data_IF_250633997422
#
_entry.id   IF_250633997422
#
_cell.length_a   1.000
_cell.length_b   1.000
_cell.length_c   1.000
_cell.angle_alpha   90.00
_cell.angle_beta   90.00
_cell.angle_gamma   90.00
#
_symmetry.space_group_name_H-M   'P 1'
#
loop_
_entity.id
_entity.type
_entity.pdbx_description
1 polymer ?
#
# COMPACT_ATOMS: atom_id res chain seq x y z
N UNK A 1 15.49 24.38 1.56
CA UNK A 1 14.55 25.58 2.36
C UNK A 1 13.28 24.89 3.32
N UNK A 2 13.50 25.75 4.44
CA UNK A 2 12.75 24.99 5.55
C UNK A 2 11.17 25.57 5.60
N UNK A 3 10.85 25.21 6.86
CA UNK A 3 9.37 25.46 6.77
C UNK A 3 8.98 26.39 7.31
N UNK A 4 7.72 26.86 6.13
CA UNK A 4 7.54 28.53 6.11
C UNK A 4 6.07 28.48 6.34
N UNK A 5 5.24 29.57 6.79
CA UNK A 5 3.81 29.88 6.97
C UNK A 5 2.95 30.12 5.49
N UNK A 6 2.25 29.42 5.59
CA UNK A 6 1.25 29.73 4.43
C UNK A 6 -0.38 29.82 4.89
N UNK A 7 -0.77 30.32 4.29
CA UNK A 7 -2.59 30.90 4.56
C UNK A 7 -3.29 29.96 4.50
N UNK A 8 -4.11 29.04 5.22
CA UNK A 8 -5.14 28.38 4.60
C UNK A 8 -6.60 28.34 3.45
N UNK A 9 -5.83 28.78 2.56
CA UNK A 9 -6.18 28.72 1.34
C UNK A 9 -5.97 27.92 0.51
N UNK A 10 -6.99 27.72 -0.82
CA UNK A 10 -6.77 26.31 -1.73
C UNK A 10 -5.10 26.76 -2.73
N UNK A 11 -4.70 25.88 -2.48
CA UNK A 11 -3.02 26.28 -3.37
C UNK A 11 -3.21 26.23 -4.44
N UNK A 12 -3.11 27.34 -5.25
CA UNK A 12 -3.46 27.78 -6.40
C UNK A 12 -2.59 26.59 -7.37
N UNK A 13 -1.27 26.61 -7.24
CA UNK A 13 -0.44 25.83 -7.90
C UNK A 13 -0.56 24.29 -7.90
N UNK A 14 -0.66 23.48 -9.45
CA UNK A 14 -1.52 21.97 -9.12
C UNK A 14 -0.09 21.34 -8.66
N UNK A 15 1.37 21.44 -8.86
CA UNK A 15 2.21 20.98 -8.21
C UNK A 15 2.50 20.47 -7.15
N UNK A 16 2.20 22.24 -6.54
CA UNK A 16 2.46 22.34 -4.61
C UNK A 16 1.31 22.07 -4.37
N UNK A 17 0.03 21.88 -5.41
CA UNK A 17 -1.25 21.10 -4.09
C UNK A 17 -1.08 19.92 -4.33
N UNK A 18 -0.80 19.53 -5.35
CA UNK A 18 -0.27 17.60 -5.25
C UNK A 18 0.65 17.14 -4.13
N UNK A 19 1.56 17.81 -4.16
CA UNK A 19 3.03 17.68 -3.24
C UNK A 19 2.33 17.73 -1.56
N UNK A 20 1.73 19.03 -1.25
CA UNK A 20 1.17 19.27 -0.33
C UNK A 20 -0.40 18.47 0.48
N UNK A 21 -1.04 17.80 -0.84
CA UNK A 21 -1.73 16.77 -0.64
C UNK A 21 -1.03 15.64 0.55
N UNK A 22 -0.56 15.31 -0.56
CA UNK A 22 0.69 13.74 -0.25
C UNK A 22 1.28 13.72 0.89
N UNK A 23 1.83 15.04 1.21
CA UNK A 23 2.64 15.09 2.92
C UNK A 23 1.41 15.24 4.16
N UNK A 24 0.69 16.29 3.23
CA UNK A 24 -0.49 16.39 4.57
C UNK A 24 -1.43 14.99 4.55
N UNK A 25 -1.97 14.35 4.03
CA UNK A 25 -2.97 13.34 3.93
C UNK A 25 -1.66 12.34 4.87
N UNK A 26 -0.52 11.79 4.65
CA UNK A 26 0.16 10.83 5.44
C UNK A 26 0.44 11.62 6.70
N UNK A 27 0.29 12.93 7.00
CA UNK A 27 0.50 13.63 8.40
C UNK A 27 -0.54 13.07 9.36
N UNK A 28 -1.80 13.43 8.95
CA UNK A 28 -3.36 13.43 9.26
C UNK A 28 -3.51 11.78 9.62
N UNK A 29 -3.04 10.92 8.21
CA UNK A 29 -3.24 9.61 8.99
C UNK A 29 -2.49 9.54 10.25
N UNK A 30 -1.15 9.47 9.69
CA UNK A 30 -0.24 9.65 11.54
C UNK A 30 -1.20 9.62 12.90
N UNK A 31 -1.58 11.07 12.31
CA UNK A 31 -2.36 11.86 13.77
C UNK A 31 -3.48 10.75 13.85
N UNK A 32 -4.00 10.13 13.21
CA UNK A 32 -5.44 9.90 13.26
C UNK A 32 -4.71 7.75 13.71
N UNK A 33 -3.87 7.90 13.25
CA UNK A 33 -3.01 6.25 13.90
C UNK A 33 -2.49 6.91 15.40
N UNK A 34 -2.22 7.57 15.61
CA UNK A 34 -1.58 8.00 17.05
C UNK A 34 -3.33 7.96 18.06
N UNK A 35 -3.38 9.00 17.29
CA UNK A 35 -5.08 9.15 18.45
C UNK A 35 -5.71 7.89 18.59
N UNK A 36 -6.05 6.88 17.68
CA UNK A 36 -6.50 5.70 17.64
C UNK A 36 -5.59 4.93 18.33
N UNK A 37 -4.67 4.40 18.66
CA UNK A 37 -3.64 4.02 19.27
C UNK A 37 -3.81 4.46 20.81
N UNK A 38 -2.91 5.73 21.16
CA UNK A 38 -2.97 6.00 22.41
C UNK A 38 -4.42 6.36 23.33
N UNK A 39 -5.54 6.50 23.00
CA UNK A 39 -7.21 6.79 23.51
C UNK A 39 -8.05 5.55 23.42
N UNK A 40 -7.27 4.64 22.37
CA UNK A 40 -8.40 3.65 21.86
C UNK A 40 -9.52 3.70 21.08
N UNK A 41 -9.42 5.13 20.46
CA UNK A 41 -10.54 5.44 19.89
C UNK A 41 -10.89 5.18 18.44
N UNK A 42 -12.06 4.33 18.33
CA UNK A 42 -12.30 3.86 16.92
C UNK A 42 -12.38 5.18 16.11
N UNK A 43 -11.30 5.21 14.33
CA UNK A 43 -11.31 6.61 13.90
C UNK A 43 -11.18 6.44 12.66
N UNK A 44 -12.14 7.02 11.56
CA UNK A 44 -12.22 7.01 10.18
C UNK A 44 -11.82 8.10 9.42
N UNK A 45 -10.86 7.96 8.32
CA UNK A 45 -10.62 9.00 8.08
C UNK A 45 -10.79 8.65 6.19
N UNK A 46 -11.51 9.65 5.36
CA UNK A 46 -11.48 9.28 4.22
C UNK A 46 -10.97 10.59 3.39
N UNK A 47 -10.31 10.97 1.98
CA UNK A 47 -9.97 11.77 1.78
C UNK A 47 -9.88 11.87 -0.02
N UNK A 48 -9.74 12.11 -0.36
CA UNK A 48 -9.92 12.64 -1.98
C UNK A 48 -8.91 13.42 -2.70
N UNK A 49 -7.83 12.83 -3.34
CA UNK A 49 -6.81 13.58 -4.29
C UNK A 49 -7.77 15.08 -4.69
N UNK A 50 -7.02 15.60 -5.68
CA UNK A 50 -7.30 16.51 -6.37
C UNK A 50 -7.87 15.94 -7.87
N UNK A 51 -7.50 14.71 -7.98
CA UNK A 51 -7.55 13.60 -9.52
C UNK A 51 -8.79 12.95 -8.95
N UNK A 52 -9.79 13.14 -8.01
CA UNK A 52 -10.64 12.47 -7.72
C UNK A 52 -10.49 10.72 -6.92
N UNK A 53 -9.46 10.51 -6.84
CA UNK A 53 -8.92 9.11 -6.56
C UNK A 53 -9.32 9.32 -4.35
N UNK A 54 -10.09 8.16 -4.13
CA UNK A 54 -9.62 8.00 -2.81
C UNK A 54 -8.50 7.73 -2.07
N UNK A 55 -8.34 7.77 -0.78
CA UNK A 55 -7.26 7.68 0.33
C UNK A 55 -7.97 7.21 1.73
N UNK A 56 -7.63 6.18 2.24
CA UNK A 56 -8.02 6.28 3.52
C UNK A 56 -7.53 5.61 4.55
N UNK A 57 -8.08 5.40 6.03
CA UNK A 57 -7.15 5.30 6.82
C UNK A 57 -8.35 4.83 7.94
N UNK A 58 -8.77 3.81 8.63
CA UNK A 58 -9.61 3.23 9.50
C UNK A 58 -8.70 2.17 10.76
N UNK A 59 -9.53 2.49 11.93
CA UNK A 59 -9.00 1.67 13.07
C UNK A 59 -10.27 1.37 13.71
N UNK A 60 -10.89 0.15 13.69
CA UNK A 60 -10.38 -0.97 13.22
C UNK A 60 -10.31 -1.24 11.80
N UNK A 61 -11.31 -0.80 11.23
CA UNK A 61 -11.29 -0.78 9.83
C UNK A 61 -12.06 0.44 9.04
N UNK A 62 -12.56 0.89 7.51
CA UNK A 62 -13.30 2.63 7.63
C UNK A 62 -14.83 1.69 7.43
N UNK A 63 -15.52 0.73 6.99
CA UNK A 63 -16.40 0.10 6.62
C UNK A 63 -17.06 0.12 8.40
N UNK A 64 -16.78 -0.75 9.24
CA UNK A 64 -16.99 -1.02 10.37
C UNK A 64 -17.11 0.22 11.30
N UNK A 65 -16.65 0.93 11.23
CA UNK A 65 -16.46 2.62 11.86
C UNK A 65 -17.98 3.17 10.70
N UNK A 66 -17.60 3.63 9.89
CA UNK A 66 -18.88 4.21 8.87
C UNK A 66 -20.44 3.19 9.12
N UNK A 67 -20.54 1.96 9.42
CA UNK A 67 -21.60 1.56 9.91
C UNK A 67 -21.90 1.58 11.45
N UNK A 68 -21.40 2.02 12.30
CA UNK A 68 -21.37 2.38 13.28
C UNK A 68 -22.18 3.49 13.28
N UNK A 69 -21.59 4.76 12.69
CA UNK A 69 -22.21 6.12 12.73
C UNK A 69 -23.61 6.03 12.02
N UNK A 70 -23.61 5.26 10.75
CA UNK A 70 -24.93 5.15 10.20
C UNK A 70 -26.25 4.59 11.21
N UNK A 71 -25.58 3.34 11.49
CA UNK A 71 -26.89 3.18 12.59
C UNK A 71 -27.18 3.86 13.95
N UNK A 72 -26.11 4.59 14.28
CA UNK A 72 -26.34 5.44 15.56
C UNK A 72 -27.48 7.01 14.84
N UNK A 73 -27.22 7.06 13.54
CA UNK A 73 -28.18 7.97 13.41
C UNK A 73 -29.77 7.61 12.77
N UNK A 74 -30.22 6.61 12.90
CA UNK A 74 -31.29 5.62 13.52
C UNK A 74 -32.12 5.16 14.33
N UNK A 75 -31.26 5.97 15.33
CA UNK A 75 -32.25 5.70 17.26
C UNK A 75 -32.24 7.27 16.89
N UNK A 76 -33.71 7.41 17.09
CA UNK A 76 -34.30 8.38 17.55
C UNK A 76 -33.35 9.29 18.77
N UNK A 77 -33.33 10.18 18.59
CA UNK A 77 -32.49 11.41 18.93
C UNK A 77 -32.69 11.02 21.03
N UNK A 78 -31.50 11.14 21.50
CA UNK A 78 -31.55 10.19 22.93
C UNK A 78 -31.91 11.36 24.20
N UNK A 79 -32.24 12.13 23.51
CA UNK A 79 -33.07 13.42 24.82
C UNK A 79 -34.28 12.88 25.10
N UNK A 80 -34.69 11.65 24.48
CA UNK A 80 -36.27 11.37 25.40
C UNK A 80 -36.13 9.69 26.35
N UNK A 81 -34.81 9.14 26.05
CA UNK A 81 -34.85 7.79 26.42
C UNK A 81 -34.56 7.76 28.08
N UNK A 82 -35.05 8.59 29.31
CA UNK A 82 -34.75 8.70 30.45
C UNK A 82 -35.41 7.75 31.71
N UNK A 83 -36.60 6.79 30.29
CA UNK A 83 -37.96 5.80 30.89
C UNK A 83 -38.32 4.93 29.83
N UNK A 84 -36.87 3.84 29.85
CA UNK A 84 -37.26 2.76 29.61
C UNK A 84 -35.97 1.79 30.34
N UNK A 85 -35.98 1.61 31.53
CA UNK A 85 -35.30 0.29 32.45
C UNK A 85 -36.30 -0.37 31.90
N UNK A 86 -35.54 -1.82 32.14
CA UNK A 86 -35.98 -3.52 32.23
C UNK A 86 -36.28 -3.73 30.46
N UNK A 87 -35.71 -4.10 30.45
CA UNK A 87 -35.99 -5.84 29.79
C UNK A 87 -34.67 -6.63 30.05
N UNK A 88 -33.93 -7.46 31.21
CA UNK A 88 -33.12 -8.66 31.06
C UNK A 88 -33.44 -9.57 29.99
N UNK A 89 -32.50 -9.74 28.67
CA UNK A 89 -32.74 -10.76 27.52
C UNK A 89 -31.99 -11.59 27.53
N UNK A 90 -31.34 -13.01 27.87
CA UNK A 90 -30.65 -13.77 27.21
C UNK A 90 -30.57 -14.12 26.19
N UNK A 91 -29.11 -13.90 25.60
CA UNK A 91 -28.47 -14.70 24.38
C UNK A 91 -26.89 -14.92 24.57
N UNK A 92 -26.43 -16.17 25.61
CA UNK A 92 -25.18 -16.65 26.09
C UNK A 92 -25.01 -18.15 25.38
N UNK A 93 -25.45 -18.44 24.06
CA UNK A 93 -25.16 -19.70 23.47
C UNK A 93 -25.08 -19.61 22.08
N UNK A 94 -24.79 -18.50 21.76
CA UNK A 94 -24.17 -18.99 20.34
C UNK A 94 -22.65 -18.32 20.12
N UNK A 95 -21.88 -18.39 20.46
CA UNK A 95 -20.54 -17.63 20.44
C UNK A 95 -19.77 -18.48 20.62
N UNK A 96 -19.57 -19.79 20.67
CA UNK A 96 -18.88 -20.98 20.32
C UNK A 96 -18.18 -21.08 18.78
N UNK A 97 -19.71 -21.56 18.09
CA UNK A 97 -19.17 -21.88 16.58
C UNK A 97 -18.10 -20.92 15.87
N UNK A 98 -18.99 -19.55 16.18
CA UNK A 98 -18.42 -18.60 15.46
C UNK A 98 -16.64 -17.94 15.88
N UNK A 99 -16.41 -18.25 17.22
CA UNK A 99 -15.20 -17.81 17.70
C UNK A 99 -14.42 -19.18 16.83
N UNK A 100 -14.32 -20.52 16.87
CA UNK A 100 -13.68 -21.37 16.59
C UNK A 100 -13.98 -21.21 14.61
N UNK A 101 -14.61 -20.89 13.96
CA UNK A 101 -14.56 -20.71 12.95
C UNK A 101 -13.86 -18.98 12.26
N UNK A 102 -14.02 -18.12 13.31
CA UNK A 102 -13.06 -16.70 13.13
C UNK A 102 -11.69 -17.47 13.47
N UNK A 103 -10.97 -18.28 14.36
CA UNK A 103 -9.83 -18.66 14.77
C UNK A 103 -9.21 -19.61 13.71
N UNK A 104 -10.19 -20.41 13.17
CA UNK A 104 -9.49 -21.49 11.68
C UNK A 104 -9.49 -20.43 11.02
N UNK A 105 -9.92 -18.88 10.75
CA UNK A 105 -9.56 -18.44 9.47
C UNK A 105 -8.30 -17.39 9.54
N UNK A 106 -8.36 -16.98 10.76
CA UNK A 106 -7.10 -16.64 11.37
C UNK A 106 -5.96 -17.13 11.43
N UNK A 107 -5.58 -18.51 11.61
CA UNK A 107 -4.52 -19.22 11.53
C UNK A 107 -4.43 -19.73 10.02
N UNK A 108 -5.38 -19.64 9.12
CA UNK A 108 -5.41 -19.68 7.28
C UNK A 108 -4.48 -18.33 7.32
N UNK A 109 -5.12 -17.06 7.55
CA UNK A 109 -4.30 -15.87 6.82
C UNK A 109 -3.28 -15.88 7.48
N UNK A 110 -2.96 -16.15 8.53
CA UNK A 110 -1.45 -15.76 9.42
C UNK A 110 -0.48 -17.05 8.47
N UNK A 111 -0.89 -18.12 8.32
CA UNK A 111 0.34 -19.27 7.02
C UNK A 111 0.04 -18.13 5.96
N UNK A 112 -0.57 -17.84 5.10
CA UNK A 112 -0.50 -17.43 4.31
C UNK A 112 0.41 -15.94 4.10
N UNK A 113 0.38 -15.07 5.58
CA UNK A 113 1.13 -13.88 5.70
C UNK A 113 2.97 -14.84 5.74
N UNK A 114 2.62 -15.42 6.24
CA UNK A 114 3.93 -16.27 6.71
C UNK A 114 5.06 -16.80 5.31
N UNK A 115 3.90 -17.38 4.42
CA UNK A 115 4.51 -17.79 3.54
C UNK A 115 4.96 -16.19 2.18
N UNK A 116 4.07 -15.23 2.52
CA UNK A 116 4.29 -14.22 1.65
C UNK A 116 5.27 -13.42 2.27
N UNK A 117 6.01 -13.20 3.21
CA UNK A 117 6.51 -12.75 3.91
C UNK A 117 8.06 -13.36 3.95
N UNK A 118 7.68 -15.00 3.43
CA UNK A 118 9.50 -15.68 3.11
C UNK A 118 9.46 -15.28 1.78
N UNK A 119 8.39 -15.54 1.21
CA UNK A 119 8.67 -15.07 -0.73
C UNK A 119 9.57 -13.60 -0.36
N UNK A 120 8.90 -12.42 -0.09
CA UNK A 120 9.82 -11.54 0.33
C UNK A 120 10.93 -11.71 1.01
N UNK A 121 11.30 -11.91 1.53
CA UNK A 121 12.52 -12.46 2.27
C UNK A 121 13.45 -13.02 1.58
N UNK A 122 13.23 -13.80 0.60
CA UNK A 122 13.94 -14.66 -0.49
C UNK A 122 14.35 -13.56 -1.77
N UNK A 123 13.30 -12.71 -2.46
CA UNK A 123 12.99 -11.84 -3.14
C UNK A 123 14.38 -10.76 -2.79
N UNK A 124 14.03 -10.50 -1.17
CA UNK A 124 15.17 -9.98 -0.78
C UNK A 124 16.47 -9.93 -0.93
N UNK A 125 16.74 -11.45 -0.80
CA UNK A 125 18.20 -11.52 -0.74
C UNK A 125 18.99 -12.48 -2.46
N UNK A 126 18.00 -12.43 -2.92
CA UNK A 126 18.03 -12.37 -4.54
C UNK A 126 18.72 -11.12 -5.02
N UNK A 127 17.94 -9.95 -4.72
CA UNK A 127 18.31 -8.84 -5.03
C UNK A 127 19.68 -8.68 -4.61
N UNK A 128 19.64 -8.58 -3.29
CA UNK A 128 20.95 -8.31 -2.59
C UNK A 128 22.41 -8.97 -3.18
N UNK A 129 22.35 -10.37 -3.57
CA UNK A 129 22.91 -10.98 -4.17
C UNK A 129 23.51 -10.75 -5.91
N UNK A 130 22.42 -9.76 -6.55
CA UNK A 130 22.87 -9.67 -7.91
C UNK A 130 22.86 -7.61 -7.90
N UNK A 131 22.92 -7.40 -6.42
CA UNK A 131 23.58 -6.24 -6.45
C UNK A 131 24.72 -6.23 -6.24
N UNK A 132 25.40 -7.38 -5.76
CA UNK A 132 26.40 -7.58 -4.98
C UNK A 132 27.43 -8.29 -6.62
N UNK A 133 26.90 -8.97 -7.13
CA UNK A 133 27.28 -9.09 -8.61
C UNK A 133 27.41 -7.91 -9.93
N UNK A 134 26.64 -7.08 -9.39
CA UNK A 134 26.41 -5.31 -10.03
C UNK A 134 28.08 -4.84 -9.94
N UNK A 135 28.46 -4.93 -8.67
CA UNK A 135 29.18 -4.49 -7.74
C UNK A 135 30.78 -5.19 -8.01
N UNK A 136 30.41 -6.38 -8.12
CA UNK A 136 31.48 -7.01 -8.08
C UNK A 136 31.93 -7.47 -9.87
N UNK A 137 31.11 -7.19 -11.11
CA UNK A 137 31.05 -6.76 -12.30
C UNK A 137 32.18 -6.16 -12.80
N UNK A 138 33.24 -6.33 -13.47
CA UNK A 138 34.16 -5.61 -14.04
C UNK A 138 33.66 -4.21 -14.42
N UNK A 139 33.93 -3.09 -14.03
CA UNK A 139 33.02 -1.66 -14.88
C UNK A 139 33.90 -2.11 -16.31
N UNK A 140 33.05 -2.43 -17.05
CA UNK A 140 33.85 -2.44 -18.55
C UNK A 140 34.27 -1.13 -18.25
N UNK A 141 35.73 -0.95 -18.53
CA UNK A 141 36.45 0.45 -19.09
C UNK A 141 36.15 0.46 -20.15
N UNK A 142 36.12 2.15 -20.77
CA UNK A 142 35.78 2.44 -22.43
C UNK A 142 36.45 1.99 -22.75
N UNK A 143 35.90 0.86 -23.73
CA UNK A 143 36.01 0.02 -24.95
C UNK A 143 36.64 1.32 -26.20
N UNK A 144 37.79 1.14 -25.78
CA UNK A 144 38.29 2.06 -26.88
C UNK A 144 38.36 1.23 -28.48
N UNK A 145 37.25 1.74 -28.88
CA UNK A 145 36.92 1.46 -30.38
C UNK A 145 37.86 1.80 -31.39
N UNK A 146 39.25 2.33 -31.22
CA UNK A 146 40.40 2.58 -32.03
C UNK A 146 41.07 1.37 -32.07
N UNK A 147 41.11 0.43 -31.19
CA UNK A 147 42.18 -0.39 -31.21
C UNK A 147 41.46 -2.10 -31.91
N UNK A 148 40.15 -1.94 -31.85
CA UNK A 148 39.34 -3.23 -32.17
C UNK A 148 39.17 -3.76 -33.62
N UNK A 149 39.84 -5.20 -33.98
CA UNK A 149 39.44 -5.61 -35.02
C UNK A 149 38.27 -5.65 -35.80
N UNK A 150 37.97 -5.70 -36.76
CA UNK A 150 36.49 -6.10 -37.54
C UNK A 150 35.94 -7.18 -36.92
N UNK A 151 36.39 -8.29 -36.68
CA UNK A 151 35.69 -9.65 -35.84
C UNK A 151 35.46 -9.11 -34.39
N UNK A 152 36.77 -8.47 -33.87
CA UNK A 152 35.52 -8.09 -32.35
C UNK A 152 34.87 -7.05 -32.39
N UNK A 153 34.67 -5.86 -33.39
CA UNK A 153 33.52 -5.20 -33.54
C UNK A 153 32.34 -6.13 -34.17
N UNK A 154 32.15 -7.21 -34.62
CA UNK A 154 31.47 -8.19 -35.21
C UNK A 154 30.67 -8.69 -34.04
N UNK A 155 31.69 -9.48 -33.28
CA UNK A 155 31.19 -10.00 -31.92
C UNK A 155 30.50 -8.88 -31.12
N UNK A 156 31.01 -7.45 -30.71
CA UNK A 156 30.87 -6.86 -29.94
C UNK A 156 29.04 -6.50 -30.00
N UNK A 157 29.18 -6.37 -30.68
CA UNK A 157 27.78 -6.12 -32.14
C UNK A 157 26.66 -7.10 -31.60
N UNK A 158 26.94 -8.30 -32.02
CA UNK A 158 26.22 -9.58 -31.65
C UNK A 158 25.70 -9.26 -29.86
N UNK A 159 26.55 -9.18 -29.28
CA UNK A 159 26.75 -9.65 -27.56
C UNK A 159 26.00 -7.99 -27.62
N UNK A 160 25.87 -7.12 -27.88
CA UNK A 160 24.88 -5.36 -27.53
C UNK A 160 23.72 -5.78 -27.83
N UNK A 161 23.55 -6.00 -29.34
CA UNK A 161 22.08 -7.17 -29.57
C UNK A 161 21.12 -7.73 -28.77
N UNK A 162 22.00 -8.68 -28.53
CA UNK A 162 21.68 -9.52 -27.59
C UNK A 162 21.15 -9.03 -25.97
N UNK A 163 21.68 -8.10 -25.62
CA UNK A 163 21.63 -7.17 -24.72
C UNK A 163 20.21 -6.70 -24.60
N UNK A 164 20.21 -5.91 -25.85
CA UNK A 164 19.24 -5.11 -25.88
C UNK A 164 17.78 -5.65 -26.02
N UNK A 165 17.79 -7.14 -26.51
CA UNK A 165 16.65 -8.07 -26.92
C UNK A 165 16.05 -8.31 -25.45
N UNK A 166 17.27 -8.97 -24.56
CA UNK A 166 16.85 -8.94 -23.45
C UNK A 166 16.44 -8.09 -22.62
N UNK A 167 17.10 -7.28 -22.54
CA UNK A 167 15.96 -6.15 -21.99
C UNK A 167 15.17 -5.57 -22.25
N UNK A 168 14.73 -5.68 -23.69
CA UNK A 168 13.12 -5.59 -24.10
C UNK A 168 12.20 -6.43 -23.39
N UNK A 169 12.29 -8.14 -23.24
CA UNK A 169 11.84 -8.96 -22.83
C UNK A 169 11.39 -8.74 -21.60
N UNK A 170 12.58 -8.26 -20.17
CA UNK A 170 12.63 -7.78 -19.22
C UNK A 170 11.81 -6.52 -19.00
N UNK A 171 11.65 -5.61 -19.69
CA UNK A 171 10.82 -4.52 -19.63
C UNK A 171 9.45 -4.60 -19.82
N UNK A 172 9.29 -5.84 -20.53
CA UNK A 172 7.60 -6.52 -21.23
C UNK A 172 6.94 -7.26 -19.73
N UNK A 173 7.94 -7.94 -19.31
CA UNK A 173 7.55 -8.50 -17.77
C UNK A 173 7.22 -7.93 -17.04
N UNK A 174 7.79 -6.67 -16.66
CA UNK A 174 7.34 -6.04 -15.62
C UNK A 174 6.22 -5.04 -15.81
N UNK A 175 6.19 -4.45 -17.31
CA UNK A 175 5.09 -3.88 -17.61
C UNK A 175 4.00 -4.88 -17.37
N UNK A 176 3.68 -5.96 -17.80
CA UNK A 176 2.62 -7.05 -17.60
C UNK A 176 2.45 -7.32 -16.22
N UNK A 177 3.15 -7.59 -15.24
CA UNK A 177 3.17 -7.70 -14.09
C UNK A 177 2.33 -6.54 -13.03
N UNK A 178 3.33 -5.13 -13.33
CA UNK A 178 2.46 -3.80 -13.31
C UNK A 178 1.13 -3.92 -13.69
N UNK A 179 0.91 -4.10 -14.89
CA UNK A 179 -0.74 -4.35 -15.40
C UNK A 179 -1.73 -5.34 -14.58
N UNK A 180 -1.21 -6.60 -14.16
CA UNK A 180 -1.75 -7.30 -13.58
C UNK A 180 -1.72 -6.98 -11.75
N UNK A 181 -0.88 -6.18 -11.82
CA UNK A 181 -1.30 -5.54 -9.89
C UNK A 181 -1.96 -4.57 -9.82
N UNK A 182 -2.37 -3.89 -11.20
CA UNK A 182 -3.38 -2.86 -11.31
C UNK A 182 -5.04 -3.54 -10.79
N UNK A 183 -4.79 -4.26 -12.14
CA UNK A 183 -6.53 -4.93 -12.59
C UNK A 183 -6.95 -6.05 -10.94
N UNK A 184 -5.83 -5.82 -10.84
CA UNK A 184 -6.05 -6.86 -8.95
C UNK A 184 -6.54 -6.27 -8.38
N UNK A 185 -6.38 -5.10 -8.59
CA UNK A 185 -6.59 -3.56 -7.25
C UNK A 185 -8.00 -3.54 -7.98
N UNK A 186 -8.80 -3.31 -8.88
CA UNK A 186 -9.88 -3.11 -9.15
C UNK A 186 -10.95 -4.24 -8.94
N UNK A 187 -10.41 -5.15 -8.95
CA UNK A 187 -11.83 -6.26 -8.65
C UNK A 187 -12.21 -6.66 -6.94
N UNK A 188 -11.76 -6.11 -6.23
CA UNK A 188 -11.88 -5.56 -4.62
C UNK A 188 -12.60 -4.49 -4.36
N UNK A 189 -13.90 -3.99 -5.05
CA UNK A 189 -14.68 -3.05 -5.04
C UNK A 189 -16.05 -3.70 -4.66
#
# INVERSE_FOLDING_TARGET
MGRRKIEMKVVKDTSCRQVTFSKRRTGLFKKANELATLCGAEVAVVVFSPGGKPFSFGQPNVESVADRFLKQESKPNRDKAAIAAAVPSKNKKNNAAAAAAAAATAEKLNQQLNEQVKQLQDEKKRGEALDKEIAAGEKAAPIDIGDLGFEDLKKLKRSLEELREKGKERVGEIEASSTLLMLSKDFRG
#
